data_IF_512977817739
#
_entry.id   IF_512977817739
#
_cell.length_a   1.000
_cell.length_b   1.000
_cell.length_c   1.000
_cell.angle_alpha   90.00
_cell.angle_beta   90.00
_cell.angle_gamma   90.00
#
_symmetry.space_group_name_H-M   'P 1'
#
loop_
_entity.id
_entity.type
_entity.pdbx_description
1 polymer ?
#
# COMPACT_ATOMS: atom_id res chain seq x y z
N UNK A 1 -42.43 10.87 37.51
CA UNK A 1 -41.76 9.93 38.18
C UNK A 1 -40.55 9.58 36.59
N UNK A 2 -39.77 10.36 36.75
CA UNK A 2 -38.33 10.54 36.15
C UNK A 2 -37.07 10.15 37.07
N UNK A 3 -36.35 9.15 36.89
CA UNK A 3 -34.70 8.56 37.68
C UNK A 3 -33.73 8.84 36.45
N UNK A 4 -32.83 9.72 36.83
CA UNK A 4 -31.79 9.89 36.85
C UNK A 4 -30.86 8.54 36.67
N UNK A 5 -29.74 8.57 35.54
CA UNK A 5 -29.15 7.75 35.97
C UNK A 5 -27.81 8.74 35.20
N UNK A 6 -27.05 8.99 36.07
CA UNK A 6 -25.70 9.42 35.91
C UNK A 6 -24.74 8.60 35.64
N UNK A 7 -23.95 8.24 34.65
CA UNK A 7 -22.54 7.47 34.44
C UNK A 7 -21.39 8.27 34.77
N UNK A 8 -20.79 8.08 36.41
CA UNK A 8 -19.79 8.14 36.59
C UNK A 8 -18.57 8.23 35.19
N UNK A 9 -17.84 9.69 34.53
CA UNK A 9 -16.43 9.40 33.86
C UNK A 9 -15.53 9.52 35.04
N UNK A 10 -14.73 7.74 35.10
CA UNK A 10 -13.82 7.94 35.78
C UNK A 10 -12.37 8.67 35.14
N UNK A 11 -12.00 9.21 35.89
CA UNK A 11 -10.48 10.07 35.78
C UNK A 11 -9.74 9.22 35.53
N UNK A 12 -8.37 8.84 34.77
CA UNK A 12 -7.12 8.25 34.49
C UNK A 12 -6.55 9.66 34.95
N UNK A 13 -5.21 9.30 35.65
CA UNK A 13 -4.04 9.85 36.30
C UNK A 13 -2.99 10.30 34.52
N UNK A 14 -2.81 11.81 34.68
CA UNK A 14 -1.85 12.48 33.59
C UNK A 14 -0.49 11.90 34.42
N UNK A 15 0.14 11.08 33.54
CA UNK A 15 1.48 10.68 34.19
C UNK A 15 2.30 11.62 33.63
N UNK A 16 3.00 12.15 34.64
CA UNK A 16 4.29 13.88 34.44
C UNK A 16 5.59 13.61 33.62
N UNK A 17 5.81 14.50 32.70
CA UNK A 17 7.19 14.70 31.93
C UNK A 17 8.20 14.16 32.45
N UNK A 18 8.70 13.71 33.63
CA UNK A 18 10.03 13.20 34.20
C UNK A 18 10.54 11.68 34.93
N UNK A 19 9.25 10.91 33.87
CA UNK A 19 9.72 9.58 34.03
C UNK A 19 10.09 9.19 32.62
N UNK A 20 10.54 9.53 31.68
CA UNK A 20 10.67 9.16 30.49
C UNK A 20 12.89 9.08 30.40
N UNK A 21 13.31 9.12 31.31
CA UNK A 21 15.22 8.83 31.29
C UNK A 21 15.52 7.69 32.69
N UNK A 22 14.79 6.50 32.27
CA UNK A 22 15.55 4.75 32.64
C UNK A 22 15.15 3.61 32.06
N UNK A 23 16.40 3.47 31.20
CA UNK A 23 15.91 2.51 30.50
C UNK A 23 15.10 1.32 31.15
N UNK A 24 14.32 1.13 30.43
CA UNK A 24 13.44 0.04 30.46
C UNK A 24 13.54 -1.27 29.46
N UNK A 25 14.44 -2.36 29.29
CA UNK A 25 14.26 -3.38 28.55
C UNK A 25 13.05 -4.08 28.81
N UNK A 26 11.74 -4.26 28.00
CA UNK A 26 11.07 -4.88 27.86
C UNK A 26 11.21 -5.83 27.11
N UNK A 27 11.45 -6.84 28.07
CA UNK A 27 11.56 -8.30 27.61
C UNK A 27 10.69 -8.75 27.57
N UNK A 28 10.41 -8.47 25.97
CA UNK A 28 8.93 -9.14 25.23
C UNK A 28 8.94 -10.59 25.56
N UNK A 29 8.27 -11.26 26.40
CA UNK A 29 8.23 -12.39 26.61
C UNK A 29 7.36 -13.11 25.30
N UNK A 30 8.24 -13.08 24.11
CA UNK A 30 7.74 -14.07 22.96
C UNK A 30 7.00 -15.64 23.50
N UNK A 31 5.51 -15.69 23.30
CA UNK A 31 4.53 -16.47 23.31
C UNK A 31 5.32 -17.33 22.69
N UNK A 32 5.87 -18.24 22.89
CA UNK A 32 6.02 -19.68 22.37
C UNK A 32 5.32 -20.34 21.89
N UNK A 33 4.49 -20.61 20.28
CA UNK A 33 3.74 -20.79 19.42
C UNK A 33 4.46 -22.14 19.82
N UNK A 34 3.26 -23.50 19.78
CA UNK A 34 3.67 -24.97 20.15
C UNK A 34 4.09 -25.50 18.27
N UNK A 35 5.52 -25.37 17.92
CA UNK A 35 5.66 -26.67 17.07
C UNK A 35 6.37 -25.26 16.40
N UNK A 36 7.94 -25.37 16.41
CA UNK A 36 9.04 -24.70 16.11
C UNK A 36 8.97 -24.67 14.61
N UNK A 37 8.46 -24.16 13.77
CA UNK A 37 8.50 -23.56 12.52
C UNK A 37 9.79 -22.44 12.70
N UNK A 38 11.01 -23.25 11.97
CA UNK A 38 11.56 -22.51 11.33
C UNK A 38 11.45 -21.66 10.24
N UNK A 39 11.83 -20.45 11.00
CA UNK A 39 11.60 -19.58 9.32
C UNK A 39 12.50 -20.24 8.21
N UNK A 40 11.64 -20.30 7.08
CA UNK A 40 12.20 -21.18 6.09
C UNK A 40 12.97 -19.62 5.56
N UNK A 41 14.11 -19.76 4.75
CA UNK A 41 14.92 -18.72 4.13
C UNK A 41 13.72 -18.02 2.74
N UNK A 42 13.11 -17.27 2.85
CA UNK A 42 12.28 -16.26 2.20
C UNK A 42 13.20 -16.15 0.63
N UNK A 43 13.72 -16.36 0.30
CA UNK A 43 14.52 -16.11 -1.04
C UNK A 43 13.45 -15.88 -2.02
N UNK A 44 12.59 -16.86 -2.16
CA UNK A 44 11.71 -16.40 -3.18
C UNK A 44 10.34 -16.45 -2.88
N UNK A 45 9.16 -16.01 -3.34
CA UNK A 45 7.43 -15.99 -3.08
C UNK A 45 7.45 -14.67 -3.14
N UNK A 46 6.25 -14.36 -1.92
CA UNK A 46 5.88 -12.98 -1.58
C UNK A 46 5.81 -12.59 -0.87
N UNK A 47 5.94 -11.37 -0.44
CA UNK A 47 5.58 -10.33 1.43
C UNK A 47 3.94 -9.91 1.34
N UNK A 48 2.89 -10.12 2.27
CA UNK A 48 1.60 -9.47 2.46
C UNK A 48 1.69 -8.87 3.87
N UNK A 49 0.58 -7.84 3.79
CA UNK A 49 0.66 -7.66 5.44
C UNK A 49 -1.25 -7.83 5.28
N UNK A 50 -1.25 -8.58 6.85
CA UNK A 50 -2.83 -9.32 7.22
C UNK A 50 -3.05 -9.09 8.69
N UNK A 51 -4.12 -9.09 9.00
CA UNK A 51 -4.90 -9.79 10.36
C UNK A 51 -4.47 -10.58 10.36
N UNK A 52 -3.81 -11.17 11.64
CA UNK A 52 -3.65 -12.65 12.60
C UNK A 52 -4.38 -12.44 13.71
N UNK A 53 -5.10 -13.24 14.22
CA UNK A 53 -6.34 -13.39 15.00
C UNK A 53 -6.58 -11.99 15.76
N UNK A 54 -6.38 -11.63 16.66
CA UNK A 54 -6.47 -9.89 16.88
C UNK A 54 -5.66 -8.90 16.84
N UNK A 55 -4.59 -8.68 16.51
CA UNK A 55 -3.83 -8.56 15.62
C UNK A 55 -3.06 -8.91 14.01
N UNK A 56 -2.36 -8.09 14.10
CA UNK A 56 -1.61 -7.66 12.49
C UNK A 56 0.04 -8.25 12.60
N UNK A 57 -0.18 -8.79 11.02
CA UNK A 57 1.77 -9.08 10.49
C UNK A 57 2.05 -8.83 9.79
N UNK A 58 3.40 -8.50 9.01
CA UNK A 58 3.44 -8.72 7.86
C UNK A 58 3.68 -10.64 7.82
N UNK A 59 3.85 -10.78 6.71
CA UNK A 59 3.49 -12.41 6.30
C UNK A 59 4.28 -12.74 5.22
N UNK A 60 5.15 -13.51 5.10
CA UNK A 60 5.75 -14.30 4.05
C UNK A 60 4.41 -14.93 3.35
N UNK A 61 4.93 -15.49 1.87
CA UNK A 61 4.52 -16.74 1.09
C UNK A 61 5.00 -17.56 0.19
N UNK A 62 5.61 -18.55 0.75
CA UNK A 62 6.20 -19.14 -0.07
C UNK A 62 5.82 -19.85 -1.71
N UNK A 63 6.61 -20.20 -2.34
CA UNK A 63 5.99 -20.90 -3.69
C UNK A 63 4.98 -21.78 -3.83
N UNK A 64 4.42 -22.17 -2.29
CA UNK A 64 2.98 -22.64 -2.61
C UNK A 64 1.82 -22.15 -2.00
N UNK A 65 2.00 -21.12 -1.86
CA UNK A 65 1.32 -20.17 -1.00
C UNK A 65 1.50 -20.67 0.41
N UNK A 66 2.05 -21.04 1.29
CA UNK A 66 2.21 -21.46 2.53
C UNK A 66 2.31 -19.95 3.63
N UNK A 67 1.54 -19.60 4.50
CA UNK A 67 2.49 -18.15 5.22
C UNK A 67 2.56 -18.54 6.28
N UNK A 68 3.93 -17.70 6.26
CA UNK A 68 4.80 -17.29 7.54
C UNK A 68 4.70 -16.30 8.13
N UNK A 69 4.69 -16.32 9.40
CA UNK A 69 4.43 -14.90 10.13
C UNK A 69 6.07 -14.30 10.34
N UNK A 70 6.14 -13.31 9.34
CA UNK A 70 7.40 -12.25 9.77
C UNK A 70 7.60 -11.44 10.64
N UNK A 71 6.38 -10.66 10.98
CA UNK A 71 6.92 -9.77 11.53
C UNK A 71 5.47 -9.24 12.81
N UNK A 72 4.89 -9.53 13.59
CA UNK A 72 3.83 -9.39 14.56
C UNK A 72 3.98 -7.66 14.84
N UNK A 73 2.88 -7.41 14.77
CA UNK A 73 2.21 -5.94 14.83
C UNK A 73 0.72 -6.04 15.28
N UNK A 74 0.76 -4.86 16.71
CA UNK A 74 -0.10 -4.50 17.39
C UNK A 74 -1.35 -3.25 16.28
N UNK A 75 -0.37 -2.55 15.19
CA UNK A 75 -0.72 -1.54 14.21
C UNK A 75 -0.96 -2.33 12.78
N UNK A 76 -2.48 -2.04 12.13
CA UNK A 76 -2.60 -2.53 11.14
C UNK A 76 -1.74 -1.49 9.51
N UNK A 77 -0.98 -2.54 9.40
CA UNK A 77 0.05 -2.43 8.29
C UNK A 77 -0.29 -2.46 7.00
N UNK A 78 -0.14 -1.58 6.41
CA UNK A 78 -0.63 -1.72 4.96
C UNK A 78 0.48 -1.80 3.37
N UNK A 79 1.54 -0.81 2.73
CA UNK A 79 2.24 -1.27 2.05
C UNK A 79 3.51 -2.42 2.90
N UNK A 80 3.86 -3.06 1.90
CA UNK A 80 5.05 -3.47 2.11
C UNK A 80 5.74 -3.63 1.11
N UNK A 81 7.45 -3.71 1.32
CA UNK A 81 8.64 -3.86 0.31
C UNK A 81 9.74 -4.42 0.87
N UNK A 82 10.36 -5.33 -0.05
CA UNK A 82 11.51 -5.94 0.41
C UNK A 82 12.73 -5.07 -0.38
N UNK A 83 13.49 -5.13 0.54
CA UNK A 83 14.96 -4.53 -0.02
C UNK A 83 15.68 -5.28 -1.17
N UNK A 84 16.04 -3.73 -2.15
CA UNK A 84 16.43 -4.76 -3.38
C UNK A 84 18.24 -5.83 -3.35
N UNK A 85 18.65 -5.16 -1.92
CA UNK A 85 19.24 -5.93 -1.40
C UNK A 85 19.68 -6.45 -0.36
N UNK A 86 20.03 -8.11 -0.16
CA UNK A 86 19.55 -8.79 1.21
C UNK A 86 18.14 -8.76 1.78
N UNK A 87 18.31 -9.33 3.21
CA UNK A 87 17.01 -9.55 3.51
C UNK A 87 16.06 -8.93 4.09
N UNK A 88 16.69 -7.44 4.53
CA UNK A 88 15.40 -6.75 5.11
C UNK A 88 14.02 -6.65 4.24
N UNK A 89 13.11 -6.14 4.98
CA UNK A 89 11.85 -5.77 4.27
C UNK A 89 11.45 -4.62 5.67
N UNK A 90 10.14 -3.34 4.86
CA UNK A 90 9.41 -2.79 5.54
C UNK A 90 7.90 -3.00 5.51
N UNK A 91 7.75 -3.10 6.46
CA UNK A 91 6.31 -2.76 6.62
C UNK A 91 5.70 -1.30 7.04
N UNK A 92 5.00 -0.63 6.33
CA UNK A 92 4.32 0.67 6.73
C UNK A 92 2.96 1.04 7.35
N UNK A 93 2.38 1.37 8.49
CA UNK A 93 1.25 1.53 9.48
C UNK A 93 0.69 2.16 8.30
N UNK A 94 -0.59 1.42 8.02
CA UNK A 94 -1.98 2.25 7.33
C UNK A 94 -1.92 3.21 8.16
N UNK A 95 -2.53 4.15 6.85
CA UNK A 95 -2.52 6.04 6.98
C UNK A 95 -3.92 5.54 7.65
N UNK A 96 -4.04 6.56 8.94
CA UNK A 96 -3.13 7.29 9.53
C UNK A 96 -1.71 6.63 10.36
N UNK A 97 -0.96 6.40 9.54
CA UNK A 97 0.13 5.35 10.02
C UNK A 97 1.07 5.85 11.11
N UNK A 98 1.40 5.31 11.68
CA UNK A 98 2.34 6.17 13.31
C UNK A 98 3.75 4.98 13.28
N UNK A 99 3.92 3.85 12.90
CA UNK A 99 4.93 3.23 12.69
C UNK A 99 5.32 2.22 11.67
N UNK A 100 6.55 1.79 11.04
CA UNK A 100 7.20 1.35 10.26
C UNK A 100 7.77 -0.13 10.98
N UNK A 101 7.62 -1.27 10.12
CA UNK A 101 8.40 -2.36 10.96
C UNK A 101 9.58 -2.26 9.67
N UNK A 102 10.96 -2.80 10.77
CA UNK A 102 11.96 -4.07 9.80
C UNK A 102 11.90 -4.76 9.96
N UNK A 103 12.00 -5.90 9.24
CA UNK A 103 12.19 -7.26 9.69
C UNK A 103 13.07 -8.00 8.70
N UNK A 104 14.08 -9.03 8.95
CA UNK A 104 14.84 -10.04 8.06
C UNK A 104 13.99 -11.18 7.82
N UNK A 105 13.26 -11.36 6.61
CA UNK A 105 12.60 -12.34 5.77
C UNK A 105 13.18 -13.47 5.72
N UNK A 106 14.70 -13.87 6.68
CA UNK A 106 15.59 -15.04 6.45
C UNK A 106 14.97 -15.81 7.61
N UNK A 107 15.62 -14.52 8.45
CA UNK A 107 15.59 -14.88 10.33
C UNK A 107 14.16 -15.21 10.73
N UNK A 108 13.11 -13.76 10.02
CA UNK A 108 12.24 -13.43 10.65
C UNK A 108 12.25 -13.05 11.76
N UNK A 109 11.37 -12.03 12.62
CA UNK A 109 11.30 -11.09 13.08
C UNK A 109 11.07 -9.62 12.99
N UNK A 110 11.19 -9.11 13.93
CA UNK A 110 11.04 -7.37 13.98
C UNK A 110 12.74 -7.02 14.06
N UNK A 111 13.46 -6.26 13.66
CA UNK A 111 15.08 -6.17 13.71
C UNK A 111 14.57 -4.57 14.23
N UNK A 112 13.79 -3.92 13.68
CA UNK A 112 14.12 -2.39 14.25
C UNK A 112 12.62 -1.77 14.02
N UNK A 113 11.87 -0.76 13.94
CA UNK A 113 11.01 0.10 13.79
C UNK A 113 11.27 1.65 14.08
N UNK A 114 10.47 2.54 13.09
CA UNK A 114 10.38 3.30 13.08
C UNK A 114 9.66 4.48 12.80
N UNK A 115 9.47 5.55 13.53
CA UNK A 115 8.08 6.50 13.31
C UNK A 115 8.25 8.06 11.94
N UNK A 116 6.86 8.46 11.41
CA UNK A 116 6.85 9.63 10.99
C UNK A 116 8.10 10.52 11.22
N UNK A 117 7.90 11.72 10.55
CA UNK A 117 8.73 12.66 11.31
C UNK A 117 8.04 13.22 12.04
N UNK A 118 8.25 14.41 12.61
CA UNK A 118 7.49 15.10 14.03
C UNK A 118 6.32 15.69 13.45
N UNK A 119 5.06 15.62 13.42
CA UNK A 119 4.31 16.10 13.63
C UNK A 119 3.37 15.75 12.48
N UNK A 120 3.86 14.63 11.89
CA UNK A 120 3.44 13.61 10.74
C UNK A 120 2.72 12.37 10.76
N UNK A 121 1.90 11.70 9.87
CA UNK A 121 1.29 10.45 9.79
C UNK A 121 1.95 10.22 8.35
N UNK A 122 2.04 8.41 8.47
CA UNK A 122 2.70 7.69 7.73
C UNK A 122 1.45 7.54 6.74
N UNK A 123 1.24 7.74 5.27
CA UNK A 123 0.18 7.42 4.07
C UNK A 123 0.09 5.87 4.20
N UNK A 124 1.08 5.02 4.47
CA UNK A 124 1.03 3.64 4.33
C UNK A 124 1.97 3.18 3.22
N UNK A 125 2.89 3.92 2.47
CA UNK A 125 3.54 3.43 1.32
C UNK A 125 5.15 3.57 2.05
N UNK A 126 6.18 3.18 1.33
CA UNK A 126 7.55 3.36 1.37
C UNK A 126 8.23 2.42 0.31
N UNK A 127 9.13 3.23 -0.20
CA UNK A 127 10.73 2.02 -1.44
C UNK A 127 11.84 2.35 -0.89
N UNK A 128 12.43 1.03 -1.43
CA UNK A 128 13.88 1.32 -1.27
C UNK A 128 14.17 2.29 -2.40
N UNK A 129 15.47 2.34 -2.53
CA UNK A 129 15.87 2.90 -3.59
C UNK A 129 16.87 1.60 -3.97
N UNK A 130 17.44 1.88 -5.71
CA UNK A 130 17.63 0.26 -6.15
C UNK A 130 19.24 -0.23 -5.66
N UNK A 131 19.79 0.91 -4.76
CA UNK A 131 20.95 0.51 -4.39
C UNK A 131 20.96 -0.32 -2.88
N UNK A 132 19.94 0.13 -2.44
CA UNK A 132 19.08 0.07 -1.13
C UNK A 132 19.65 0.58 0.08
N UNK A 133 20.17 1.53 -0.31
CA UNK A 133 21.06 2.43 0.86
C UNK A 133 19.93 3.38 1.33
N UNK A 134 18.42 3.43 0.52
CA UNK A 134 17.58 4.41 1.23
C UNK A 134 16.38 4.34 0.94
N UNK A 135 15.68 4.37 2.40
CA UNK A 135 14.38 4.27 2.16
C UNK A 135 13.12 5.43 2.24
N UNK A 136 12.49 5.52 1.07
CA UNK A 136 11.40 6.76 1.27
C UNK A 136 10.16 6.27 1.43
N UNK A 137 9.75 7.53 2.37
CA UNK A 137 8.43 7.26 3.11
C UNK A 137 7.16 8.65 2.34
N UNK A 138 6.24 8.13 2.13
CA UNK A 138 4.82 9.15 2.26
C UNK A 138 4.17 9.45 3.11
N UNK A 139 4.46 10.64 4.03
CA UNK A 139 3.83 11.41 4.74
C UNK A 139 2.66 13.00 4.69
N UNK A 140 2.52 12.77 5.64
CA UNK A 140 1.39 13.69 5.30
C UNK A 140 1.70 14.84 6.66
N UNK A 141 1.55 15.75 7.13
CA UNK A 141 1.97 17.05 8.32
C UNK A 141 0.18 16.67 8.64
N UNK A 142 -0.14 17.07 10.23
CA UNK A 142 -0.90 17.35 10.80
C UNK A 142 -0.99 18.69 11.17
N UNK A 143 -1.83 19.35 11.49
CA UNK A 143 -1.81 20.45 12.11
C UNK A 143 -1.86 20.62 13.62
N UNK A 144 -1.23 21.05 13.92
CA UNK A 144 -1.38 21.04 15.89
C UNK A 144 -2.43 21.67 16.14
N UNK A 145 -3.32 22.40 15.58
CA UNK A 145 -4.49 22.97 16.12
C UNK A 145 -5.96 22.41 15.51
N UNK A 146 -5.36 20.74 15.09
CA UNK A 146 -6.83 19.88 14.99
C UNK A 146 -7.57 20.51 13.89
N UNK A 147 -6.89 21.85 13.00
CA UNK A 147 -7.90 22.62 11.88
C UNK A 147 -8.28 21.29 10.66
N UNK A 148 -9.13 21.13 9.97
CA UNK A 148 -9.07 20.00 9.28
C UNK A 148 -8.69 20.70 7.66
N UNK A 149 -7.51 20.85 7.58
CA UNK A 149 -6.45 21.34 6.59
C UNK A 149 -6.51 19.86 5.70
N UNK A 150 -6.03 19.66 4.73
CA UNK A 150 -5.71 18.79 4.34
C UNK A 150 -4.04 18.91 4.60
N UNK A 151 -3.56 17.69 5.19
CA UNK A 151 -2.23 18.32 5.58
C UNK A 151 -0.99 17.88 4.20
N UNK A 152 0.15 18.99 4.27
CA UNK A 152 1.20 18.98 2.94
C UNK A 152 1.56 17.49 2.79
N UNK A 153 2.04 17.13 1.49
CA UNK A 153 2.68 15.77 1.55
C UNK A 153 4.01 16.00 1.55
N UNK A 154 4.25 15.30 2.33
CA UNK A 154 6.06 14.87 2.17
C UNK A 154 6.47 13.58 2.24
N UNK A 155 7.93 13.67 1.20
CA UNK A 155 8.44 12.17 0.97
C UNK A 155 9.75 12.37 2.03
N UNK A 156 9.51 11.57 3.27
CA UNK A 156 10.78 11.70 3.38
C UNK A 156 11.74 10.30 3.09
N UNK A 157 12.84 11.42 2.69
CA UNK A 157 14.48 10.10 2.57
C UNK A 157 14.87 9.52 4.01
N UNK A 158 15.93 8.74 3.94
CA UNK A 158 15.97 7.72 4.93
C UNK A 158 16.85 6.46 5.40
N UNK A 159 18.35 6.90 5.60
CA UNK A 159 19.28 6.34 5.41
C UNK A 159 19.02 4.98 6.10
N UNK A 160 18.94 4.00 5.40
CA UNK A 160 18.95 1.97 5.92
C UNK A 160 19.83 2.00 7.10
N UNK A 161 21.21 2.10 6.81
CA UNK A 161 22.42 2.00 7.89
C UNK A 161 22.23 2.78 9.12
N UNK A 162 21.44 4.02 8.82
CA UNK A 162 21.28 4.92 9.88
C UNK A 162 20.36 4.64 10.66
N UNK A 163 19.65 3.55 10.84
CA UNK A 163 18.39 3.23 11.54
C UNK A 163 17.23 3.73 11.04
N UNK A 164 17.30 4.13 9.79
CA UNK A 164 16.11 4.99 9.08
C UNK A 164 15.57 6.29 9.68
N UNK A 165 16.92 6.83 10.30
CA UNK A 165 17.35 8.16 10.16
C UNK A 165 16.77 8.97 8.97
N UNK A 166 16.19 9.73 9.14
CA UNK A 166 15.18 10.89 8.17
C UNK A 166 16.74 12.03 8.07
N UNK A 167 16.89 11.77 6.52
CA UNK A 167 18.23 12.73 5.72
C UNK A 167 17.87 13.92 4.84
N UNK A 168 16.97 13.74 4.30
CA UNK A 168 16.45 15.13 3.73
C UNK A 168 14.56 14.85 3.39
N UNK A 169 14.13 15.85 3.37
CA UNK A 169 12.72 15.87 3.01
C UNK A 169 12.59 16.64 1.89
N UNK A 170 11.45 16.09 1.30
CA UNK A 170 10.69 16.70 -0.09
C UNK A 170 9.57 17.10 0.02
N UNK A 171 8.86 18.33 -0.58
CA UNK A 171 7.16 18.27 -0.92
C UNK A 171 6.83 17.22 -2.11
N UNK A 172 6.37 16.38 -1.46
CA UNK A 172 5.80 15.35 -2.80
C UNK A 172 4.61 15.56 -4.01
N UNK A 173 4.09 17.48 -4.03
CA UNK A 173 3.83 18.05 -5.14
C UNK A 173 1.86 18.20 -5.08
N UNK A 174 1.71 17.44 -4.33
CA UNK A 174 0.22 17.21 -4.34
C UNK A 174 -0.08 17.27 -2.43
N UNK A 175 -1.40 17.16 -2.36
CA UNK A 175 -2.22 16.91 -1.18
C UNK A 175 -2.49 15.63 -1.19
N UNK A 176 -2.24 14.73 0.27
CA UNK A 176 -2.63 13.30 0.67
C UNK A 176 -1.84 12.34 -0.49
N UNK A 177 -0.33 12.44 -0.22
CA UNK A 177 0.43 11.71 -1.20
C UNK A 177 0.19 10.27 -0.68
N UNK A 178 -0.07 9.40 -1.68
CA UNK A 178 -0.63 7.99 -1.46
C UNK A 178 0.63 7.15 -1.35
N UNK A 179 0.91 6.63 -2.92
CA UNK A 179 2.26 5.85 -3.39
C UNK A 179 2.75 6.25 -3.74
N UNK A 180 4.31 6.15 -3.80
CA UNK A 180 5.67 6.70 -4.43
C UNK A 180 6.17 5.29 -5.33
N UNK A 181 7.01 5.33 -6.42
CA UNK A 181 7.26 4.33 -7.33
C UNK A 181 8.74 5.04 -8.32
N UNK A 182 9.73 4.27 -8.53
CA UNK A 182 10.40 4.98 -9.51
C UNK A 182 10.05 4.45 -10.63
N UNK A 183 10.69 4.86 -11.91
CA UNK A 183 10.07 4.73 -13.09
C UNK A 183 10.96 5.47 -13.79
N UNK A 184 12.08 4.70 -14.61
CA UNK A 184 13.13 5.58 -15.22
C UNK A 184 14.18 5.89 -14.69
N UNK A 185 14.07 7.26 -14.43
CA UNK A 185 14.68 8.25 -14.30
C UNK A 185 14.01 9.17 -12.95
N UNK A 186 12.87 9.14 -13.13
CA UNK A 186 11.86 9.81 -12.16
C UNK A 186 11.60 8.82 -10.86
N UNK A 187 10.94 9.44 -9.84
CA UNK A 187 10.23 8.81 -8.83
C UNK A 187 8.63 9.59 -8.82
N UNK A 188 8.10 8.88 -9.36
CA UNK A 188 6.29 8.86 -9.36
C UNK A 188 5.77 8.95 -7.95
N UNK A 189 4.93 9.73 -7.62
CA UNK A 189 4.17 9.95 -6.51
C UNK A 189 2.70 10.62 -6.92
N UNK A 190 1.91 9.63 -6.39
CA UNK A 190 0.38 9.68 -6.67
C UNK A 190 -0.34 10.19 -5.66
N UNK A 191 -0.85 11.47 -5.76
CA UNK A 191 -1.17 12.40 -4.75
C UNK A 191 -2.87 12.21 -4.90
N UNK A 192 -3.38 11.65 -3.84
CA UNK A 192 -4.89 10.96 -3.72
C UNK A 192 -5.51 12.57 -3.82
N UNK A 193 -5.56 13.40 -3.01
CA UNK A 193 -6.01 14.56 -3.10
C UNK A 193 -7.35 14.66 -1.98
N UNK A 194 -7.08 13.30 -1.00
CA UNK A 194 -8.01 13.31 -0.19
C UNK A 194 -7.35 13.04 1.71
N UNK A 195 -8.12 13.73 2.81
CA UNK A 195 -7.57 13.83 3.91
C UNK A 195 -6.92 12.37 4.18
N UNK A 196 -6.42 11.83 5.29
CA UNK A 196 -6.29 10.71 5.85
C UNK A 196 -8.04 10.44 6.62
N UNK A 197 -8.30 9.28 6.54
CA UNK A 197 -9.33 8.87 7.01
C UNK A 197 -10.04 9.16 8.65
N UNK A 198 -10.66 10.22 8.58
CA UNK A 198 -11.77 10.24 9.45
C UNK A 198 -12.76 9.65 9.26
N UNK A 199 -13.72 9.38 10.32
CA UNK A 199 -15.58 9.20 10.11
C UNK A 199 -15.85 9.78 8.76
N UNK A 200 -15.58 11.53 8.83
CA UNK A 200 -16.32 11.81 8.29
C UNK A 200 -15.44 12.16 7.11
N UNK A 201 -14.45 11.77 6.26
CA UNK A 201 -13.95 11.15 5.48
C UNK A 201 -14.66 10.85 4.02
N UNK A 202 -15.65 9.90 4.67
CA UNK A 202 -16.38 8.98 4.18
C UNK A 202 -17.26 9.98 2.94
N UNK A 203 -17.60 11.49 2.98
CA UNK A 203 -17.48 12.25 1.98
C UNK A 203 -16.66 13.79 1.62
N UNK A 204 -15.63 13.49 1.80
CA UNK A 204 -14.65 13.96 1.49
C UNK A 204 -14.51 14.31 0.02
N UNK A 205 -14.50 15.64 -0.26
CA UNK A 205 -14.21 16.01 -1.67
C UNK A 205 -12.93 15.64 -2.12
N UNK A 206 -12.24 15.24 -3.08
CA UNK A 206 -11.19 15.19 -3.55
C UNK A 206 -10.57 16.42 -4.21
N UNK A 207 -9.39 17.33 -3.89
CA UNK A 207 -8.91 18.08 -3.92
C UNK A 207 -7.68 18.22 -4.39
N UNK A 208 -7.27 18.20 -5.29
CA UNK A 208 -5.38 18.53 -6.10
C UNK A 208 -4.96 16.88 -6.17
N UNK A 209 -6.14 15.60 -6.88
CA UNK A 209 -5.26 14.65 -7.35
C UNK A 209 -4.41 14.81 -8.35
N UNK A 210 -3.28 13.63 -8.58
CA UNK A 210 -2.92 14.02 -9.50
C UNK A 210 -1.51 12.97 -9.44
N UNK A 211 -0.38 13.42 -10.09
CA UNK A 211 1.00 12.69 -10.05
C UNK A 211 1.99 13.69 -10.23
N UNK A 212 3.07 13.51 -9.90
CA UNK A 212 4.40 14.46 -9.16
C UNK A 212 5.36 13.38 -9.41
N UNK A 213 5.94 14.09 -10.83
CA UNK A 213 7.65 13.22 -11.50
C UNK A 213 8.48 14.26 -10.17
N UNK A 214 9.21 13.29 -9.74
CA UNK A 214 10.52 14.62 -9.23
C UNK A 214 11.44 13.29 -9.22
N UNK A 215 12.74 14.61 -9.53
CA UNK A 215 14.27 13.98 -9.34
C UNK A 215 14.75 12.88 -7.92
N UNK A 216 14.91 11.43 -8.58
CA UNK A 216 15.32 10.91 -6.88
C UNK A 216 16.24 11.26 -6.20
N UNK A 217 17.08 11.67 -6.48
CA UNK A 217 18.89 12.72 -6.08
C UNK A 217 18.31 14.00 -5.47
N UNK A 218 17.23 14.34 -5.72
CA UNK A 218 16.84 16.29 -5.21
C UNK A 218 15.66 16.37 -4.80
N UNK A 219 14.48 15.79 -5.31
CA UNK A 219 13.37 16.08 -5.04
C UNK A 219 13.17 17.15 -6.02
N UNK A 220 13.57 17.69 -6.55
CA UNK A 220 13.28 18.98 -7.83
C UNK A 220 11.86 18.50 -8.52
N UNK A 221 11.12 18.85 -8.68
CA UNK A 221 9.58 18.85 -9.69
C UNK A 221 10.20 19.01 -10.76
N UNK A 222 9.97 18.02 -11.98
CA UNK A 222 10.08 17.27 -12.91
C UNK A 222 8.76 17.85 -14.16
N UNK A 223 7.89 17.24 -13.50
CA UNK A 223 6.51 16.95 -14.10
C UNK A 223 5.53 16.83 -13.47
N UNK A 224 4.44 17.30 -13.93
CA UNK A 224 3.27 16.73 -12.98
C UNK A 224 2.01 16.10 -14.30
N UNK A 225 0.87 15.61 -13.52
CA UNK A 225 -0.13 15.39 -14.10
C UNK A 225 -1.52 15.06 -13.87
N UNK A 226 -2.54 15.63 -14.47
CA UNK A 226 -3.80 15.84 -13.56
C UNK A 226 -4.57 15.41 -14.73
N UNK A 227 -5.78 15.15 -13.88
CA UNK A 227 -6.80 14.38 -14.48
C UNK A 227 -7.69 15.26 -15.35
N UNK A 228 -8.20 14.90 -16.41
CA UNK A 228 -9.67 15.67 -16.63
C UNK A 228 -10.33 16.68 -15.67
N UNK A 229 -11.14 17.44 -16.06
CA UNK A 229 -12.58 18.06 -15.20
C UNK A 229 -13.63 17.09 -14.90
N UNK A 230 -13.85 16.31 -15.73
CA UNK A 230 -14.80 15.30 -15.47
C UNK A 230 -14.19 13.85 -14.70
N UNK A 231 -13.09 14.05 -14.85
CA UNK A 231 -12.61 12.94 -13.96
C UNK A 231 -11.96 13.30 -12.10
N UNK A 232 -12.38 14.83 -11.72
CA UNK A 232 -11.70 15.22 -10.99
C UNK A 232 -12.08 14.85 -9.83
N UNK A 233 -13.45 14.33 -9.69
CA UNK A 233 -13.96 13.25 -8.36
C UNK A 233 -13.13 12.23 -8.20
N UNK A 234 -12.10 11.80 -8.83
CA UNK A 234 -10.73 10.40 -8.89
C UNK A 234 -9.51 10.54 -8.18
N UNK A 235 -9.39 10.18 -6.82
CA UNK A 235 -8.65 9.92 -6.43
C UNK A 235 -7.62 9.21 -6.50
N UNK A 236 -6.74 9.17 -7.07
CA UNK A 236 -4.69 8.68 -7.72
C UNK A 236 -4.47 7.94 -6.55
N UNK A 237 -4.02 6.92 -6.83
CA UNK A 237 -3.62 6.38 -4.74
C UNK A 237 -2.62 4.70 -5.74
N UNK A 238 -2.55 4.08 -6.17
CA UNK A 238 -1.57 2.75 -6.01
C UNK A 238 -1.20 2.61 -7.37
N UNK A 239 0.42 2.27 -7.41
CA UNK A 239 1.29 3.04 -8.34
C UNK A 239 1.99 1.07 -8.89
N UNK A 240 1.80 0.83 -9.81
CA UNK A 240 2.59 -0.34 -10.24
C UNK A 240 3.72 -0.28 -11.80
N UNK A 241 4.60 -0.42 -12.09
CA UNK A 241 5.49 -0.41 -13.17
C UNK A 241 6.09 -1.91 -13.40
N UNK A 242 6.20 -2.19 -14.70
CA UNK A 242 7.14 -2.92 -15.28
C UNK A 242 8.75 -2.97 -15.45
N UNK A 243 8.93 -4.07 -15.76
CA UNK A 243 10.73 -3.93 -16.14
C UNK A 243 11.16 -3.05 -16.89
N UNK A 244 10.09 -2.73 -17.86
CA UNK A 244 10.60 -1.85 -19.22
C UNK A 244 10.57 -0.09 -18.80
N UNK A 245 9.64 0.25 -17.77
CA UNK A 245 9.90 1.85 -17.58
C UNK A 245 7.86 2.19 -18.10
N UNK A 246 6.69 1.23 -18.30
CA UNK A 246 5.75 1.02 -18.01
C UNK A 246 5.41 1.53 -16.84
N UNK A 247 4.20 2.75 -16.94
CA UNK A 247 4.11 3.35 -15.09
C UNK A 247 2.30 3.38 -15.29
N UNK A 248 1.56 2.81 -14.31
CA UNK A 248 0.50 2.90 -14.23
C UNK A 248 -0.28 3.39 -12.95
N UNK A 249 -1.13 3.86 -12.64
CA UNK A 249 -1.85 4.28 -11.90
C UNK A 249 -2.97 4.30 -11.48
N UNK A 250 -3.58 3.69 -10.28
CA UNK A 250 -4.31 3.14 -10.12
C UNK A 250 -5.53 4.07 -9.47
N UNK A 251 -6.74 4.52 -8.88
CA UNK A 251 -7.70 5.42 -8.54
C UNK A 251 -8.68 4.70 -7.35
N UNK A 252 -9.87 5.28 -7.05
CA UNK A 252 -10.68 5.48 -5.79
C UNK A 252 -11.88 6.53 -6.87
N UNK A 253 -12.82 6.31 -6.86
CA UNK A 253 -13.86 7.20 -6.91
C UNK A 253 -14.55 7.64 -5.81
N UNK A 254 -15.28 8.36 -5.60
CA UNK A 254 -15.67 9.10 -4.15
C UNK A 254 -17.45 9.37 -4.31
N UNK A 255 -17.48 9.54 -5.46
CA UNK A 255 -19.00 10.31 -6.05
C UNK A 255 -19.98 9.03 -5.55
N UNK A 256 -19.62 7.68 -5.67
CA UNK A 256 -20.35 6.91 -5.98
C UNK A 256 -21.92 6.84 -6.10
N UNK A 257 -21.75 7.80 -7.68
CA UNK A 257 -23.11 8.26 -7.99
C UNK A 257 -23.45 6.53 -8.71
N UNK A 258 -22.77 5.56 -9.40
CA UNK A 258 -22.53 4.66 -10.03
C UNK A 258 -22.56 4.39 -11.53
N UNK A 259 -22.05 5.64 -11.82
CA UNK A 259 -21.73 6.09 -13.41
C UNK A 259 -19.93 5.47 -13.61
N UNK A 260 -19.84 4.95 -14.85
CA UNK A 260 -18.62 4.25 -14.87
C UNK A 260 -17.71 5.20 -15.65
N UNK A 261 -16.46 5.14 -14.60
CA UNK A 261 -15.41 6.14 -14.68
C UNK A 261 -13.89 4.89 -15.19
N UNK A 262 -12.87 5.28 -15.50
CA UNK A 262 -11.61 4.37 -15.46
C UNK A 262 -11.01 4.82 -14.34
N UNK A 263 -10.93 3.76 -13.92
CA UNK A 263 -10.51 3.77 -12.46
C UNK A 263 -8.28 3.46 -12.51
N UNK A 264 -7.95 3.11 -13.95
CA UNK A 264 -6.74 2.90 -14.45
C UNK A 264 -6.68 3.93 -15.35
N UNK A 265 -4.98 4.37 -15.15
CA UNK A 265 -4.45 4.89 -15.91
C UNK A 265 -2.97 5.16 -16.33
N UNK A 266 -2.18 5.14 -17.76
CA UNK A 266 -1.04 4.97 -17.77
C UNK A 266 -0.29 6.44 -17.63
N UNK A 267 0.44 6.07 -16.69
CA UNK A 267 1.78 7.46 -16.72
C UNK A 267 2.70 7.63 -17.98
N UNK A 268 2.47 8.79 -18.66
CA UNK A 268 3.78 8.87 -19.78
C UNK A 268 5.17 9.74 -18.83
N UNK A 269 6.11 9.79 -19.53
CA UNK A 269 7.25 10.26 -19.01
C UNK A 269 7.35 11.70 -18.64
N UNK A 270 6.68 12.47 -19.22
CA UNK A 270 6.35 13.56 -18.68
C UNK A 270 4.81 14.18 -18.10
N UNK A 271 4.21 12.81 -17.28
CA UNK A 271 3.56 12.67 -16.57
C UNK A 271 2.14 12.54 -17.27
N UNK A 272 2.08 12.64 -17.94
CA UNK A 272 0.57 12.67 -18.93
C UNK A 272 -0.45 11.90 -18.24
N UNK A 273 -1.50 11.57 -18.63
CA UNK A 273 -2.41 10.97 -17.30
C UNK A 273 -3.24 9.94 -19.21
N UNK A 274 -3.07 8.68 -19.52
CA UNK A 274 -3.83 8.68 -20.54
C UNK A 274 -4.83 7.16 -19.90
N UNK A 275 -6.31 7.26 -19.79
CA UNK A 275 -6.94 6.28 -19.38
C UNK A 275 -6.83 5.13 -20.05
N UNK A 276 -7.16 3.85 -19.16
CA UNK A 276 -7.23 2.66 -20.08
C UNK A 276 -8.90 2.12 -20.06
N UNK A 277 -9.02 1.42 -21.38
CA UNK A 277 -10.17 1.07 -22.02
C UNK A 277 -10.89 0.11 -21.82
N UNK A 278 -12.00 0.03 -21.07
CA UNK A 278 -12.84 -1.12 -20.81
C UNK A 278 -14.53 -0.75 -21.00
N UNK A 279 -15.52 -1.53 -21.26
CA UNK A 279 -16.97 -1.51 -21.17
C UNK A 279 -17.40 -1.12 -19.96
N UNK A 280 -18.34 0.05 -20.31
CA UNK A 280 -18.89 0.41 -19.13
C UNK A 280 -19.60 -0.39 -17.78
N UNK A 281 -19.71 -1.08 -17.86
CA UNK A 281 -19.88 -2.44 -17.21
C UNK A 281 -19.11 -3.25 -16.17
N UNK A 282 -17.94 -3.30 -16.61
CA UNK A 282 -16.50 -3.60 -16.60
C UNK A 282 -16.35 -2.54 -15.40
N UNK A 283 -16.14 -1.25 -16.19
CA UNK A 283 -15.66 0.30 -14.72
C UNK A 283 -16.67 0.14 -13.31
N UNK A 284 -18.44 -0.21 -13.88
CA UNK A 284 -18.87 -0.36 -12.80
C UNK A 284 -19.07 -1.25 -11.88
N UNK A 285 -18.17 -2.41 -12.34
CA UNK A 285 -18.27 -3.54 -11.51
C UNK A 285 -16.86 -3.77 -10.63
N UNK A 286 -16.05 -2.55 -10.43
CA UNK A 286 -14.76 -2.44 -9.57
C UNK A 286 -15.57 -1.82 -8.70
N UNK A 287 -16.99 -0.76 -8.75
CA UNK A 287 -17.21 0.01 -7.59
C UNK A 287 -16.33 1.15 -7.08
N UNK A 288 -16.30 1.54 -7.77
CA UNK A 288 -15.36 3.12 -7.23
C UNK A 288 -14.09 2.48 -6.92
N UNK A 289 -13.45 1.26 -6.81
CA UNK A 289 -12.22 1.42 -5.36
C UNK A 289 -11.25 0.05 -6.23
N UNK A 290 -10.17 0.31 -6.65
CA UNK A 290 -9.11 -0.23 -6.43
C UNK A 290 -8.33 -0.04 -5.31
N UNK A 291 -8.16 -1.22 -4.90
CA UNK A 291 -7.25 -1.57 -3.82
C UNK A 291 -5.91 -2.08 -3.65
N UNK A 292 -5.44 -2.58 -5.55
CA UNK A 292 -3.89 -2.72 -5.61
C UNK A 292 -4.11 -2.87 -7.27
N UNK A 293 -2.90 -2.46 -7.66
CA UNK A 293 -2.65 -2.82 -8.65
C UNK A 293 -1.43 -3.54 -9.18
N UNK A 294 -1.22 -4.27 -10.41
CA UNK A 294 -0.01 -4.86 -10.58
C UNK A 294 0.28 -4.95 -11.91
N UNK A 295 1.65 -4.81 -12.52
CA UNK A 295 2.36 -5.88 -14.00
C UNK A 295 2.40 -7.04 -13.43
N UNK A 296 2.16 -8.19 -14.72
CA UNK A 296 2.86 -9.58 -14.76
C UNK A 296 4.29 -9.79 -14.83
N UNK A 297 5.13 -10.40 -14.74
CA UNK A 297 6.59 -10.58 -14.64
C UNK A 297 7.17 -10.41 -16.43
N UNK A 298 5.71 -10.07 -17.40
CA UNK A 298 6.43 -10.13 -18.83
C UNK A 298 6.13 -8.28 -19.51
N UNK A 299 5.46 -7.25 -18.24
CA UNK A 299 4.95 -6.16 -18.31
C UNK A 299 3.72 -6.37 -19.70
N UNK A 300 3.29 -7.48 -19.99
CA UNK A 300 2.44 -7.29 -21.28
C UNK A 300 0.89 -7.14 -20.72
N UNK A 301 0.99 -7.16 -19.50
CA UNK A 301 -0.82 -7.57 -18.60
C UNK A 301 -0.54 -6.24 -17.44
N UNK A 302 -1.48 -6.26 -17.61
CA UNK A 302 -1.97 -4.97 -15.91
C UNK A 302 -2.92 -6.08 -15.21
N UNK A 303 -3.23 -5.81 -13.71
CA UNK A 303 -4.30 -6.38 -13.03
C UNK A 303 -4.91 -5.77 -11.93
N UNK A 304 -5.84 -5.83 -11.59
CA UNK A 304 -5.91 -4.84 -10.46
C UNK A 304 -6.43 -5.77 -9.57
N UNK A 305 -7.03 -5.79 -8.13
CA UNK A 305 -7.40 -6.23 -7.31
C UNK A 305 -8.62 -5.06 -6.62
N UNK A 306 -10.25 -5.47 -6.66
CA UNK A 306 -11.09 -4.30 -6.18
C UNK A 306 -11.84 -5.35 -4.97
N UNK A 307 -11.83 -4.81 -3.71
CA UNK A 307 -12.40 -5.32 -2.49
C UNK A 307 -13.79 -5.44 -2.73
N UNK A 308 -14.30 -3.93 -3.14
CA UNK A 308 -15.88 -3.90 -3.03
C UNK A 308 -15.83 -4.12 -4.34
N UNK A 309 -15.62 -4.69 -5.39
CA UNK A 309 -15.85 -5.60 -6.88
C UNK A 309 -16.26 -6.87 -6.36
N UNK A 310 -15.29 -7.55 -5.73
CA UNK A 310 -15.12 -9.04 -5.31
C UNK A 310 -14.65 -9.41 -6.44
N UNK A 311 -13.26 -8.99 -7.25
CA UNK A 311 -12.97 -9.19 -8.56
C UNK A 311 -11.73 -9.24 -8.70
N UNK A 312 -10.69 -9.80 -9.58
CA UNK A 312 -9.42 -9.36 -10.26
C UNK A 312 -9.50 -9.24 -11.85
N UNK A 313 -9.60 -8.26 -11.91
CA UNK A 313 -9.63 -7.47 -13.27
C UNK A 313 -8.26 -7.45 -13.86
N UNK A 314 -8.52 -7.44 -15.43
CA UNK A 314 -6.96 -7.69 -16.22
C UNK A 314 -7.58 -6.77 -17.50
N UNK A 315 -6.28 -6.10 -17.97
CA UNK A 315 -6.27 -5.29 -19.16
C UNK A 315 -4.77 -6.14 -19.87
N UNK A 316 -5.06 -5.69 -21.36
CA UNK A 316 -3.56 -5.70 -21.79
C UNK A 316 -2.67 -3.93 -21.31
N UNK A 317 -1.18 -3.80 -21.50
CA UNK A 317 0.00 -2.80 -20.71
C UNK A 317 -0.83 -1.74 -21.86
N UNK A 318 -0.90 -2.12 -23.05
CA UNK A 318 -1.52 -0.90 -24.14
C UNK A 318 -3.28 -0.63 -23.35
N UNK A 319 -3.56 -0.87 -22.58
CA UNK A 319 -5.02 -0.16 -22.09
C UNK A 319 -6.20 -1.12 -22.15
N UNK A 320 -6.02 -1.95 -23.12
CA UNK A 320 -6.93 -3.05 -23.27
C UNK A 320 -8.23 -3.86 -22.50
N UNK A 321 -9.36 -3.64 -22.35
CA UNK A 321 -9.78 -4.71 -21.15
C UNK A 321 -9.67 -6.06 -21.95
N UNK A 322 -9.06 -7.16 -20.84
CA UNK A 322 -9.33 -8.78 -21.18
C UNK A 322 -10.31 -9.44 -20.34
N UNK A 323 -10.75 -9.28 -19.06
CA UNK A 323 -11.89 -9.96 -18.60
C UNK A 323 -11.83 -9.56 -16.63
N UNK A 324 -12.06 -10.31 -15.97
CA UNK A 324 -12.12 -10.59 -14.55
C UNK A 324 -12.72 -11.97 -14.55
N UNK A 325 -11.99 -12.18 -12.91
CA UNK A 325 -12.08 -13.39 -11.84
C UNK A 325 -12.44 -12.84 -11.01
N UNK A 326 -13.69 -13.80 -10.09
CA UNK A 326 -13.91 -13.69 -9.09
C UNK A 326 -12.93 -14.12 -8.12
N UNK A 327 -13.25 -12.84 -7.03
CA UNK A 327 -12.41 -13.39 -5.65
C UNK A 327 -12.79 -12.06 -4.65
N UNK A 328 -13.71 -12.92 -3.45
CA UNK A 328 -14.38 -11.97 -2.68
C UNK A 328 -13.30 -11.33 -1.63
N UNK A 329 -13.25 -9.97 -1.51
CA UNK A 329 -12.62 -8.75 -1.07
C UNK A 329 -11.64 -8.81 -1.40
N UNK A 330 -11.22 -8.87 -2.90
CA UNK A 330 -9.69 -9.52 -3.47
C UNK A 330 -9.20 -8.11 -2.98
N UNK A 331 -8.10 -8.14 -2.16
CA UNK A 331 -7.22 -6.42 -1.66
C UNK A 331 -5.79 -6.77 -1.97
N UNK A 332 -5.31 -7.63 -1.92
CA UNK A 332 -3.63 -7.86 -1.96
C UNK A 332 -3.93 -8.62 -3.45
N UNK A 333 -2.28 -8.12 -4.07
CA UNK A 333 -2.24 -8.03 -5.80
C UNK A 333 -0.82 -7.86 -6.11
N UNK A 334 0.01 -9.49 -6.22
CA UNK A 334 1.65 -8.67 -6.93
C UNK A 334 1.70 -9.78 -8.41
N UNK A 335 2.74 -9.37 -9.63
CA UNK A 335 3.14 -10.35 -9.85
C UNK A 335 3.61 -11.49 -9.48
N UNK A 336 3.11 -12.70 -10.59
CA UNK A 336 2.92 -13.89 -9.98
C UNK A 336 4.60 -14.48 -10.59
N UNK A 337 4.99 -15.81 -10.58
CA UNK A 337 6.02 -16.44 -10.92
C UNK A 337 6.38 -16.53 -12.52
N UNK A 338 5.79 -16.64 -13.49
CA UNK A 338 5.93 -16.91 -14.93
C UNK A 338 4.77 -15.76 -15.41
N UNK A 339 5.68 -15.51 -16.59
CA UNK A 339 4.98 -14.36 -17.81
C UNK A 339 3.67 -14.79 -17.58
N UNK A 340 2.31 -13.48 -17.54
CA UNK A 340 1.08 -13.86 -17.76
C UNK A 340 0.18 -13.99 -16.41
N UNK A 341 0.97 -14.34 -15.00
CA UNK A 341 0.94 -14.54 -13.83
C UNK A 341 0.78 -13.55 -12.63
N UNK A 342 -0.20 -13.38 -12.42
CA UNK A 342 -0.73 -12.66 -10.95
C UNK A 342 -0.76 -13.17 -9.87
N UNK A 343 -0.57 -13.38 -8.56
CA UNK A 343 -1.41 -13.66 -7.32
C UNK A 343 -1.87 -12.31 -6.64
N UNK A 344 -2.85 -12.93 -6.60
CA UNK A 344 -4.30 -12.06 -5.29
C UNK A 344 -4.41 -12.63 -4.53
N UNK A 345 -4.84 -12.22 -3.12
CA UNK A 345 -5.13 -12.56 -1.97
C UNK A 345 -6.24 -11.51 -1.05
N UNK A 346 -6.80 -12.08 -0.34
CA UNK A 346 -8.13 -11.51 0.31
C UNK A 346 -8.49 -11.62 1.68
N UNK A 347 -9.03 -10.26 1.96
CA UNK A 347 -9.62 -10.51 3.19
C UNK A 347 -10.21 -11.40 4.09
N UNK A 348 -10.77 -12.12 3.17
CA UNK A 348 -11.12 -14.03 3.77
C UNK A 348 -9.87 -15.28 3.66
N UNK A 349 -8.76 -14.74 3.43
CA UNK A 349 -7.34 -15.83 3.62
C UNK A 349 -7.35 -16.36 2.57
N UNK A 350 -8.19 -16.36 1.21
CA UNK A 350 -7.85 -16.99 0.16
C UNK A 350 -6.74 -16.26 -1.08
N UNK A 351 -6.44 -17.15 -1.70
CA UNK A 351 -5.14 -16.68 -2.32
C UNK A 351 -5.47 -17.72 -3.44
N UNK A 352 -5.25 -16.69 -4.69
CA UNK A 352 -5.24 -17.15 -5.85
C UNK A 352 -4.24 -17.09 -7.08
N UNK A 353 -3.72 -17.83 -7.97
CA UNK A 353 -3.47 -17.26 -8.93
C UNK A 353 -3.73 -17.33 -9.92
N UNK A 354 -3.74 -16.51 -11.22
CA UNK A 354 -4.91 -15.70 -11.82
C UNK A 354 -3.81 -15.68 -13.56
N UNK A 355 -4.14 -16.37 -14.15
CA UNK A 355 -3.65 -16.18 -15.62
C UNK A 355 -4.28 -15.52 -16.59
N UNK A 356 -3.62 -14.72 -17.42
CA UNK A 356 -4.06 -13.62 -18.45
C UNK A 356 -3.56 -14.53 -19.87
N UNK A 357 -4.38 -14.38 -20.75
CA UNK A 357 -3.56 -14.34 -22.03
C UNK A 357 -4.62 -13.23 -22.72
N UNK A 358 -4.03 -13.17 -24.28
CA UNK A 358 -5.17 -12.25 -25.04
C UNK A 358 -6.45 -13.06 -25.13
N UNK A 359 -6.85 -13.84 -25.16
CA UNK A 359 -8.38 -14.57 -25.04
C UNK A 359 -9.19 -14.72 -23.70
N UNK A 360 -8.47 -14.26 -22.74
CA UNK A 360 -8.85 -14.18 -21.37
C UNK A 360 -8.23 -14.21 -20.37
N UNK A 361 -8.94 -14.40 -18.93
CA UNK A 361 -8.52 -14.42 -17.96
C UNK A 361 -8.85 -16.14 -16.86
N UNK A 362 -8.26 -16.94 -16.09
CA UNK A 362 -8.69 -17.51 -15.77
C UNK A 362 -8.11 -17.81 -14.12
N UNK A 363 -8.49 -18.36 -13.26
CA UNK A 363 -7.85 -19.00 -11.87
C UNK A 363 -7.07 -20.21 -12.71
N UNK A 364 -5.68 -20.73 -12.10
CA UNK A 364 -5.06 -21.75 -12.13
C UNK A 364 -4.55 -22.66 -11.06
N UNK A 365 -4.40 -21.30 -9.86
CA UNK A 365 -4.50 -22.38 -8.69
C UNK A 365 -5.29 -21.50 -7.39
N UNK A 366 -5.69 -22.07 -6.59
CA UNK A 366 -6.43 -21.84 -5.52
C UNK A 366 -6.06 -22.34 -4.07
N UNK A 367 -5.35 -21.44 -3.02
CA UNK A 367 -5.45 -21.98 -1.58
C UNK A 367 -6.26 -20.70 -0.83
N UNK A 368 -7.13 -21.58 0.27
CA UNK A 368 -7.99 -20.95 1.49
C UNK A 368 -7.07 -20.85 2.62
N UNK A 369 -7.64 -20.91 3.77
CA UNK A 369 -7.42 -20.72 5.16
C UNK A 369 -5.86 -20.29 5.73
N UNK A 370 -6.09 -18.92 4.85
CA UNK A 370 -5.20 -17.79 5.04
C UNK A 370 -5.43 -17.08 6.12
N UNK A 371 -4.62 -15.83 6.24
CA UNK A 371 -4.92 -15.02 7.42
C UNK A 371 -5.71 -14.16 6.76
N UNK A 372 -6.22 -12.86 6.98
CA UNK A 372 -7.23 -11.90 6.74
C UNK A 372 -6.01 -10.85 6.02
N UNK A 373 -5.36 -11.16 4.29
CA UNK A 373 -4.73 -10.50 3.74
C UNK A 373 -5.41 -8.83 3.67
N UNK A 374 -4.60 -7.63 3.78
CA UNK A 374 -4.89 -6.90 3.37
C UNK A 374 -4.25 -6.47 1.92
N UNK A 375 -3.96 -4.99 1.57
CA UNK A 375 -4.41 -4.87 0.40
C UNK A 375 -2.75 -4.63 -0.31
N UNK A 376 -1.73 -5.38 -0.11
CA UNK A 376 -0.79 -4.94 -0.46
C UNK A 376 -0.16 -6.18 -0.28
N UNK A 377 0.68 -6.32 -1.61
CA UNK A 377 1.79 -7.63 -1.89
C UNK A 377 2.62 -7.26 -2.76
N UNK A 378 3.75 -7.98 -2.89
CA UNK A 378 5.37 -7.93 -3.55
C UNK A 378 5.94 -9.06 -3.57
N UNK A 379 6.26 -9.51 -4.84
CA UNK A 379 6.97 -10.29 -4.87
C UNK A 379 8.51 -10.47 -4.37
N UNK A 380 8.78 -11.33 -4.18
CA UNK A 380 10.68 -11.74 -3.77
C UNK A 380 11.25 -12.54 -4.40
N UNK A 381 12.35 -12.42 -5.28
CA UNK A 381 12.98 -13.56 -6.10
C UNK A 381 12.85 -12.99 -7.45
#
# INVERSE_FOLDING_TARGET
MASDMRARLDHTPFIGRRGLLLGGAALLASAALPGGLRAAELDEGWLATAGVGEGFAAIGLDPSFAPTPEAPSDARLHGIEASPVGPLAVAVGRRPGRVALVFDRRKGGVVASFGPGEGRVFSGHGRFTADGRLFLTNEIERPADGVRAMGRGVVAVRVVDGGFAIRDEWASGGDGPHDLMRSGAALVIANGGIEPNTPEARDAEVTGSGITLVDPATGAVRGEGKLSADLASLSLRHLARDGNGGTVVAAQDLLKDGEARPLLFRIAADGALTPFDAPDEAWRALRGYVGSVAYDPSGRFVACATPRGNQVAVWQADGRYIGAVPLTDGCGLAAGAEAGTFVAASGYGEVIVVKAAAEGVAIIARRTGGPRYDNHMVRIG
#
